data_IF_799531697089
#
_entry.id   IF_799531697089
#
_cell.length_a   1.000
_cell.length_b   1.000
_cell.length_c   1.000
_cell.angle_alpha   90.00
_cell.angle_beta   90.00
_cell.angle_gamma   90.00
#
_symmetry.space_group_name_H-M   'P 1'
#
loop_
_entity.id
_entity.type
_entity.pdbx_description
1 polymer ?
#
# COMPACT_ATOMS: atom_id res chain seq x y z
N UNK A 1 -17.23 -0.36 -10.23
CA UNK A 1 -16.73 0.17 -8.67
C UNK A 1 -15.24 0.41 -9.11
N UNK A 2 -14.70 1.49 -7.96
CA UNK A 2 -13.34 1.36 -8.35
C UNK A 2 -12.49 0.15 -8.39
N UNK A 3 -11.49 -0.03 -9.22
CA UNK A 3 -10.79 -1.34 -9.48
C UNK A 3 -9.58 -1.72 -8.35
N UNK A 4 -9.67 -2.47 -7.62
CA UNK A 4 -9.25 -2.68 -6.37
C UNK A 4 -7.76 -3.58 -7.10
N UNK A 5 -7.04 -2.92 -5.98
CA UNK A 5 -5.68 -3.60 -6.40
C UNK A 5 -5.19 -4.80 -5.90
N UNK A 6 -5.03 -5.94 -6.66
CA UNK A 6 -4.69 -7.79 -5.99
C UNK A 6 -4.18 -7.49 -4.78
N UNK A 7 -3.77 -6.51 -4.45
CA UNK A 7 -3.30 -7.01 -2.53
C UNK A 7 -4.71 -6.78 -1.42
N UNK A 8 -5.34 -5.39 -2.20
CA UNK A 8 -6.60 -5.77 -1.42
C UNK A 8 -7.77 -6.66 -1.86
N UNK A 9 -7.91 -7.23 -2.81
CA UNK A 9 -8.92 -8.45 -3.21
C UNK A 9 -8.18 -9.82 -2.24
N UNK A 10 -7.01 -9.56 -1.98
CA UNK A 10 -6.57 -10.95 -1.21
C UNK A 10 -7.12 -10.59 0.34
N UNK A 11 -6.07 -9.79 0.57
CA UNK A 11 -6.58 -9.02 2.04
C UNK A 11 -7.74 -8.64 2.58
N UNK A 12 -8.79 -8.60 1.75
CA UNK A 12 -9.61 -7.76 2.12
C UNK A 12 -9.46 -6.07 2.08
N UNK A 13 -10.71 -5.68 2.08
CA UNK A 13 -11.15 -4.24 1.92
C UNK A 13 -11.24 -3.73 3.40
N UNK A 14 -9.80 -3.25 4.18
CA UNK A 14 -9.74 -2.66 5.61
C UNK A 14 -8.86 -1.96 5.88
N UNK A 15 -9.30 -0.85 6.32
CA UNK A 15 -8.20 0.73 6.45
C UNK A 15 -7.06 0.36 6.68
N UNK A 16 -6.30 -0.74 7.77
CA UNK A 16 -5.28 -1.03 7.56
C UNK A 16 -4.49 -1.38 5.80
N UNK A 17 -4.98 -2.51 5.07
CA UNK A 17 -4.79 -2.82 4.27
C UNK A 17 -4.81 -1.67 3.15
N UNK A 18 -5.34 -0.86 2.96
CA UNK A 18 -5.90 0.21 1.93
C UNK A 18 -4.41 1.22 2.59
N UNK A 19 -4.69 1.75 3.49
CA UNK A 19 -3.13 2.44 3.96
C UNK A 19 -1.59 1.46 3.39
N UNK A 20 -1.76 0.12 4.11
CA UNK A 20 -0.05 -0.41 3.11
C UNK A 20 -0.34 -0.50 1.81
N UNK A 21 -1.59 -1.32 0.97
CA UNK A 21 -1.13 -0.79 -0.25
C UNK A 21 -0.94 0.61 -1.67
N UNK A 22 -1.48 1.74 -0.22
CA UNK A 22 -1.23 2.87 -0.71
C UNK A 22 0.73 3.02 -0.71
N UNK A 23 0.97 2.91 0.47
CA UNK A 23 2.52 2.97 0.90
C UNK A 23 3.18 2.42 0.44
N UNK A 24 3.27 0.81 -0.21
CA UNK A 24 3.50 0.00 -0.98
C UNK A 24 3.56 0.59 -2.65
N UNK A 25 2.46 0.68 -2.93
CA UNK A 25 2.62 1.28 -4.41
C UNK A 25 3.71 2.75 -4.71
N UNK A 26 3.61 3.84 -3.41
CA UNK A 26 4.20 5.24 -3.17
C UNK A 26 5.26 5.13 -2.67
N UNK A 27 5.77 3.76 -2.07
CA UNK A 27 7.12 3.31 -1.65
C UNK A 27 8.65 4.32 -2.05
N UNK A 28 8.94 5.04 -3.55
CA UNK A 28 9.31 5.38 -4.02
C UNK A 28 9.28 6.64 -3.49
N UNK A 29 8.97 7.60 -2.87
CA UNK A 29 8.37 9.01 -2.38
C UNK A 29 7.94 8.87 -1.04
N UNK A 30 7.60 10.25 -0.70
CA UNK A 30 7.16 10.54 0.67
C UNK A 30 6.00 11.48 0.73
N UNK A 31 5.58 11.34 1.68
CA UNK A 31 4.22 11.80 1.86
C UNK A 31 3.75 12.32 2.77
N UNK A 32 3.08 13.21 3.22
CA UNK A 32 2.23 13.35 4.48
C UNK A 32 1.14 12.93 4.92
N UNK A 33 1.08 12.81 6.73
CA UNK A 33 -0.13 11.99 7.00
C UNK A 33 -1.31 12.49 6.65
N UNK A 34 -1.90 13.70 5.88
CA UNK A 34 -3.01 14.13 4.87
C UNK A 34 -3.02 13.71 3.70
N UNK A 35 -2.11 13.49 3.08
CA UNK A 35 -1.97 12.59 1.59
C UNK A 35 -1.89 11.37 1.87
N UNK A 36 -1.44 10.75 2.71
CA UNK A 36 -1.61 9.34 2.57
C UNK A 36 -3.13 9.26 3.76
N UNK A 37 -3.67 9.53 4.35
CA UNK A 37 -5.27 9.24 4.79
C UNK A 37 -5.44 9.37 3.76
N UNK A 38 -5.90 11.03 3.02
CA UNK A 38 -6.55 10.97 1.52
C UNK A 38 -6.54 10.11 0.42
N UNK A 39 -5.39 9.30 -0.22
CA UNK A 39 -4.64 8.47 -1.23
C UNK A 39 -5.06 7.37 -0.74
N UNK A 40 -5.24 6.86 0.41
CA UNK A 40 -5.66 4.95 1.19
C UNK A 40 -7.24 4.94 1.31
N UNK A 41 -7.93 6.36 0.84
CA UNK A 41 -9.51 6.55 1.00
C UNK A 41 -9.70 6.15 2.89
N UNK A 42 -8.74 6.56 3.68
CA UNK A 42 -9.30 6.26 5.30
C UNK A 42 -9.77 7.08 6.01
N UNK A 43 -10.72 6.79 6.64
CA UNK A 43 -11.21 7.98 7.78
C UNK A 43 -10.10 8.46 8.69
N UNK A 44 -9.97 9.95 9.04
CA UNK A 44 -8.74 10.52 9.91
C UNK A 44 -9.03 9.31 11.26
N UNK A 45 -9.92 9.15 11.76
CA UNK A 45 -9.82 8.44 13.21
C UNK A 45 -9.26 7.08 12.95
N UNK A 46 -9.48 6.16 12.05
CA UNK A 46 -9.23 5.08 12.09
C UNK A 46 -7.46 5.05 11.27
N UNK A 47 -7.48 5.94 11.10
CA UNK A 47 -6.23 5.80 9.73
C UNK A 47 -5.02 6.67 11.12
N UNK A 48 -5.39 7.43 12.25
CA UNK A 48 -4.50 7.64 13.23
C UNK A 48 -4.28 6.70 14.35
N UNK A 49 -5.07 5.83 14.38
CA UNK A 49 -4.90 4.63 15.49
C UNK A 49 -4.05 3.64 14.64
N UNK A 50 -3.73 3.69 13.49
CA UNK A 50 -3.39 2.42 12.65
C UNK A 50 -1.88 3.04 12.44
N UNK A 51 -1.95 4.29 12.11
CA UNK A 51 -0.45 5.10 12.12
C UNK A 51 0.35 4.75 13.34
N UNK A 52 0.08 4.58 14.39
CA UNK A 52 0.47 4.93 15.55
C UNK A 52 1.30 3.34 15.57
N UNK A 53 0.98 2.61 15.16
CA UNK A 53 1.22 1.49 15.31
C UNK A 53 2.65 1.29 14.13
N UNK A 54 1.96 1.61 13.15
CA UNK A 54 3.58 1.51 11.29
C UNK A 54 4.52 2.53 12.19
N UNK A 55 4.09 3.46 12.85
CA UNK A 55 5.47 4.23 13.19
C UNK A 55 6.14 3.25 14.48
N UNK A 56 5.51 2.62 15.47
CA UNK A 56 5.77 1.92 16.33
C UNK A 56 6.50 0.76 16.16
N UNK A 57 6.45 0.18 14.83
CA UNK A 57 6.74 -0.50 14.20
C UNK A 57 7.95 -0.41 13.71
N UNK A 58 8.43 1.01 13.12
CA UNK A 58 9.32 1.60 12.04
C UNK A 58 8.66 0.77 10.86
N UNK A 59 7.49 0.82 10.23
CA UNK A 59 7.03 0.06 9.24
C UNK A 59 6.90 1.55 8.28
N UNK A 60 7.22 2.45 8.50
CA UNK A 60 6.72 4.19 8.36
C UNK A 60 8.09 5.16 9.00
N UNK A 61 8.42 5.41 7.97
CA UNK A 61 9.59 6.28 8.82
C UNK A 61 9.38 7.43 8.43
N UNK A 62 10.16 8.97 9.24
CA UNK A 62 9.99 10.40 9.22
C UNK A 62 11.03 10.34 8.05
N UNK A 63 10.78 10.98 6.83
CA UNK A 63 12.02 11.33 5.87
C UNK A 63 13.01 12.81 5.81
N UNK A 64 11.58 13.88 5.85
CA UNK A 64 11.98 15.57 6.08
C UNK A 64 10.72 16.15 6.43
N UNK A 65 11.03 17.16 7.12
CA UNK A 65 10.34 18.31 7.34
C UNK A 65 10.23 19.62 6.28
N UNK A 66 9.18 19.83 5.73
CA UNK A 66 9.12 21.14 4.59
C UNK A 66 7.74 21.70 5.24
N UNK A 67 8.65 23.52 6.01
CA UNK A 67 7.88 24.02 6.68
C UNK A 67 7.19 23.49 7.55
N UNK A 68 5.72 23.48 8.25
CA UNK A 68 5.34 22.49 9.01
C UNK A 68 4.85 21.42 9.21
N UNK A 69 5.10 21.02 7.56
CA UNK A 69 4.29 19.48 7.33
C UNK A 69 5.84 18.54 7.37
N UNK A 70 5.43 17.26 8.27
CA UNK A 70 6.39 16.14 8.27
C UNK A 70 5.96 15.09 7.01
N UNK A 71 7.02 14.66 6.61
CA UNK A 71 7.11 13.67 5.14
C UNK A 71 7.23 12.52 5.75
N UNK A 72 6.60 11.65 5.73
CA UNK A 72 7.28 10.11 6.11
C UNK A 72 7.23 9.09 4.29
N UNK A 73 8.16 7.75 4.57
CA UNK A 73 7.84 6.92 3.69
C UNK A 73 7.86 5.84 4.44
N UNK A 74 7.78 4.46 3.31
CA UNK A 74 7.82 3.13 3.54
C UNK A 74 9.12 2.98 4.18
N UNK A 75 9.57 2.31 4.91
CA UNK A 75 10.48 2.08 5.43
C UNK A 75 11.14 0.65 4.69
N UNK A 76 11.94 0.94 3.52
CA UNK A 76 12.20 -0.71 2.80
C UNK A 76 13.22 -1.30 3.38
N UNK A 77 14.02 -0.40 4.49
CA UNK A 77 15.55 -1.23 4.93
C UNK A 77 14.50 -2.20 6.28
N UNK A 78 13.35 -2.01 7.08
CA UNK A 78 12.76 -2.46 7.77
C UNK A 78 12.46 -4.49 7.24
N UNK A 79 13.11 -5.44 7.88
CA UNK A 79 12.77 -6.85 6.94
C UNK A 79 11.23 -7.56 6.97
N UNK A 80 10.29 -7.16 7.94
CA UNK A 80 9.24 -7.33 7.43
C UNK A 80 8.62 -6.67 6.37
N UNK A 81 8.58 -5.08 6.06
CA UNK A 81 8.16 -4.59 4.98
C UNK A 81 9.18 -4.85 3.59
N UNK A 82 10.18 -5.47 3.41
CA UNK A 82 10.61 -6.30 2.39
C UNK A 82 10.04 -7.71 2.26
N UNK A 83 9.45 -8.04 3.25
CA UNK A 83 8.65 -9.13 2.58
C UNK A 83 7.26 -8.98 2.09
N UNK A 84 6.88 -7.84 2.52
CA UNK A 84 5.60 -7.41 2.42
C UNK A 84 5.52 -6.98 0.88
N UNK A 85 6.65 -6.13 0.83
CA UNK A 85 6.67 -5.76 -0.68
C UNK A 85 6.74 -7.06 -1.67
N UNK A 86 7.63 -8.04 -1.29
CA UNK A 86 8.05 -9.20 -2.06
C UNK A 86 6.29 -10.00 -2.13
N UNK A 87 5.45 -9.52 -1.10
CA UNK A 87 4.24 -10.63 -1.25
C UNK A 87 3.52 -9.89 -2.29
N UNK A 88 3.08 -8.46 -2.29
CA UNK A 88 2.37 -7.65 -2.95
C UNK A 88 3.11 -7.96 -4.56
N UNK A 89 4.15 -7.90 -4.56
CA UNK A 89 4.96 -8.60 -6.30
C UNK A 89 4.23 -9.82 -6.84
N UNK A 90 4.31 -10.60 -5.81
CA UNK A 90 4.10 -12.29 -6.08
C UNK A 90 2.69 -12.26 -6.41
N UNK A 91 1.83 -11.56 -5.66
CA UNK A 91 0.15 -11.21 -6.18
C UNK A 91 0.04 -10.52 -7.15
N UNK A 92 0.95 -9.69 -7.48
CA UNK A 92 0.51 -8.79 -8.83
C UNK A 92 0.64 -9.87 -9.92
N UNK A 93 1.92 -10.58 -9.94
CA UNK A 93 2.21 -11.46 -11.02
C UNK A 93 1.27 -12.74 -11.06
N UNK A 94 0.68 -13.04 -10.31
CA UNK A 94 -0.03 -14.54 -10.16
C UNK A 94 -1.45 -13.35 -10.95
N UNK A 95 -2.13 -12.60 -10.03
CA UNK A 95 -3.09 -12.21 -11.27
C UNK A 95 -3.15 -11.48 -12.27
N UNK A 96 -1.94 -11.02 -12.84
CA UNK A 96 -1.34 -10.69 -14.38
C UNK A 96 -1.42 -11.58 -14.91
N UNK A 97 -0.95 -13.28 -14.85
CA UNK A 97 -0.36 -14.45 -15.52
C UNK A 97 -2.16 -14.75 -15.45
N UNK A 98 -3.17 -14.42 -14.85
CA UNK A 98 -4.36 -15.00 -14.75
C UNK A 98 -5.13 -14.46 -15.77
N UNK A 99 -5.14 -12.91 -15.87
CA UNK A 99 -5.81 -12.35 -16.73
C UNK A 99 -5.26 -12.28 -17.91
N UNK A 100 -4.12 -12.44 -18.26
CA UNK A 100 -3.17 -12.95 -19.28
C UNK A 100 -3.59 -14.08 -20.02
N UNK A 101 -3.94 -15.00 -19.23
CA UNK A 101 -4.59 -16.30 -19.65
C UNK A 101 -6.19 -16.49 -19.82
N UNK A 102 -7.07 -16.37 -19.18
CA UNK A 102 -8.45 -15.58 -19.64
C UNK A 102 -8.43 -15.04 -20.59
N UNK A 103 -7.94 -13.60 -20.68
CA UNK A 103 -8.00 -13.39 -22.17
C UNK A 103 -7.17 -13.88 -23.51
N UNK A 104 -6.47 -14.81 -23.21
CA UNK A 104 -5.79 -16.04 -24.62
C UNK A 104 -7.17 -16.82 -24.68
N UNK A 105 -7.74 -16.95 -23.66
CA UNK A 105 -9.00 -17.99 -24.04
C UNK A 105 -10.50 -17.34 -24.62
N UNK A 106 -10.59 -16.07 -24.06
CA UNK A 106 -11.61 -15.11 -25.20
C UNK A 106 -11.02 -14.97 -26.96
N UNK A 107 -9.98 -14.63 -27.20
CA UNK A 107 -9.76 -14.85 -27.96
C UNK A 107 -9.31 -15.68 -29.18
N UNK A 108 -9.15 -17.07 -28.31
CA UNK A 108 -9.28 -18.50 -29.12
C UNK A 108 -10.93 -19.20 -29.33
N UNK A 109 -11.79 -18.31 -29.19
CA UNK A 109 -13.20 -18.94 -29.23
C UNK A 109 -13.60 -18.15 -30.89
#
# INVERSE_FOLDING_TARGET
MEEKSAFVEYFGDYPLIRVLDFLILARDMDYSMTEITKNSGVGWTAFSEIWKHLVAKEIVTLTRKIGNAKLFSLNTSNPWVKELIRMDKVITRLETEKMLSEGMKEIAI
#
